data_IF_876829414047
#
_entry.id   IF_876829414047
#
_cell.length_a   1.000
_cell.length_b   1.000
_cell.length_c   1.000
_cell.angle_alpha   90.00
_cell.angle_beta   90.00
_cell.angle_gamma   90.00
#
_symmetry.space_group_name_H-M   'P 1'
#
loop_
_entity.id
_entity.type
_entity.pdbx_description
1 polymer ?
#
# COMPACT_ATOMS: atom_id res chain seq x y z
N UNK A 1 4.34 10.58 5.49
CA UNK A 1 5.84 10.34 5.31
C UNK A 1 6.14 9.89 3.54
N UNK A 2 7.27 9.25 3.19
CA UNK A 2 7.37 8.92 2.11
C UNK A 2 8.08 7.34 2.09
N UNK A 3 7.79 6.71 1.34
CA UNK A 3 8.22 5.46 1.34
C UNK A 3 7.81 4.76 -0.30
N UNK A 4 8.73 3.66 -0.56
CA UNK A 4 8.34 3.00 -2.26
C UNK A 4 7.21 2.29 -1.70
N UNK A 5 6.43 1.70 -2.20
CA UNK A 5 5.50 0.59 -2.27
C UNK A 5 4.78 0.38 -3.13
N UNK A 6 4.01 -0.82 -3.10
CA UNK A 6 3.25 -1.54 -4.02
C UNK A 6 2.42 -0.63 -4.51
N UNK A 7 2.02 -0.42 -6.07
CA UNK A 7 0.73 -0.03 -6.41
C UNK A 7 -0.34 -0.97 -6.48
N UNK A 8 -0.89 -1.03 -5.63
CA UNK A 8 -2.47 -1.55 -5.13
C UNK A 8 -3.88 -0.47 -4.95
N UNK A 9 -4.87 -0.63 -4.56
CA UNK A 9 -6.22 -0.35 -3.96
C UNK A 9 -5.83 0.27 -2.62
N UNK A 10 -4.91 -0.10 -1.87
CA UNK A 10 -4.71 0.09 -0.57
C UNK A 10 -2.92 0.58 -0.06
N UNK A 11 -2.39 0.57 -0.95
CA UNK A 11 -0.87 1.04 -1.57
C UNK A 11 -0.77 2.53 -2.05
N UNK A 12 0.19 3.35 -0.93
CA UNK A 12 0.76 4.50 -1.40
C UNK A 12 1.85 5.10 -1.32
N UNK A 13 2.59 5.46 -1.51
CA UNK A 13 3.99 5.82 -1.74
C UNK A 13 4.17 7.55 -0.86
N UNK A 14 3.12 7.78 -0.54
CA UNK A 14 2.99 9.26 0.79
C UNK A 14 1.54 9.36 1.66
N UNK A 15 1.55 7.80 2.46
CA UNK A 15 0.95 8.13 3.15
C UNK A 15 0.43 9.21 4.16
N UNK A 16 -0.51 9.31 4.65
CA UNK A 16 -0.28 10.12 6.35
C UNK A 16 -0.32 9.51 7.42
N UNK A 17 0.83 9.70 8.15
CA UNK A 17 0.67 8.67 9.57
C UNK A 17 0.73 9.45 10.47
N UNK A 18 0.15 8.97 12.16
CA UNK A 18 0.04 9.57 12.88
C UNK A 18 1.04 8.85 14.21
N UNK A 19 1.69 9.73 15.03
CA UNK A 19 2.41 8.89 16.35
C UNK A 19 1.80 9.15 17.25
N UNK A 20 1.24 8.71 18.04
CA UNK A 20 1.06 8.59 19.75
C UNK A 20 2.26 8.53 20.65
N UNK A 21 2.57 9.51 21.57
CA UNK A 21 3.71 8.71 22.33
C UNK A 21 3.09 9.15 23.83
N UNK A 22 2.85 8.93 24.81
CA UNK A 22 2.81 9.14 26.17
C UNK A 22 3.86 8.34 27.29
N UNK A 23 4.63 9.39 27.48
CA UNK A 23 5.51 9.26 28.50
C UNK A 23 5.03 9.84 30.03
N UNK A 24 5.11 8.86 30.95
CA UNK A 24 5.48 9.11 32.07
C UNK A 24 6.46 8.96 33.13
N UNK A 25 6.58 9.06 34.27
CA UNK A 25 7.55 8.26 35.74
C UNK A 25 7.34 6.89 35.43
N UNK A 26 8.11 5.99 35.88
CA UNK A 26 7.78 5.06 35.58
C UNK A 26 7.25 4.11 36.94
N UNK A 27 6.71 2.79 36.35
CA UNK A 27 5.19 2.45 37.09
C UNK A 27 3.99 3.08 37.00
N UNK A 28 3.71 3.88 35.78
CA UNK A 28 2.22 3.86 35.83
C UNK A 28 2.27 3.71 34.25
N UNK A 29 2.80 3.08 33.82
CA UNK A 29 2.76 2.75 31.92
C UNK A 29 2.97 1.10 31.94
N UNK A 30 2.65 0.10 31.71
CA UNK A 30 2.80 -0.93 31.23
C UNK A 30 1.76 -1.65 30.21
N UNK A 31 1.62 -2.84 30.38
CA UNK A 31 0.82 -3.75 29.43
C UNK A 31 -0.47 -3.31 29.25
N UNK A 32 -1.24 -2.78 30.63
CA UNK A 32 -2.44 -2.80 30.98
C UNK A 32 -3.20 -1.01 30.02
N UNK A 33 -2.15 -0.26 30.77
CA UNK A 33 -1.96 1.26 29.80
C UNK A 33 -1.68 0.97 28.38
N UNK A 34 -0.97 -0.17 27.95
CA UNK A 34 -0.89 -0.31 26.16
C UNK A 34 -2.00 -0.81 26.23
N UNK A 35 -3.02 -1.57 26.51
CA UNK A 35 -4.26 -2.61 26.37
C UNK A 35 -5.24 -1.22 26.20
N UNK A 36 -5.88 -0.10 27.25
CA UNK A 36 -6.32 0.48 27.25
C UNK A 36 -6.01 1.44 25.90
N UNK A 37 -5.08 2.47 25.91
CA UNK A 37 -4.44 2.82 24.27
C UNK A 37 -5.01 2.33 23.22
N UNK A 38 -4.60 0.86 22.94
CA UNK A 38 -5.11 0.34 21.96
C UNK A 38 -6.36 0.02 22.04
N UNK A 39 -7.19 -0.12 22.44
CA UNK A 39 -8.72 0.20 22.91
C UNK A 39 -9.23 1.84 22.46
N UNK A 40 -8.60 2.39 22.90
CA UNK A 40 -9.76 3.51 22.38
C UNK A 40 -8.80 4.59 20.79
N UNK A 41 -7.99 3.59 20.47
CA UNK A 41 -7.66 3.87 18.89
C UNK A 41 -8.52 3.15 18.12
N UNK A 42 -9.09 1.78 18.68
CA UNK A 42 -10.28 0.99 17.88
C UNK A 42 -11.07 2.10 18.16
N UNK A 43 -11.96 2.12 19.11
CA UNK A 43 -13.09 3.04 19.46
C UNK A 43 -13.26 4.56 18.51
N UNK A 44 -11.85 4.93 18.73
CA UNK A 44 -11.26 6.84 17.79
C UNK A 44 -12.00 6.38 16.77
N UNK A 45 -11.59 4.90 16.11
CA UNK A 45 -11.63 4.73 14.59
C UNK A 45 -12.77 4.12 14.00
N UNK A 46 -13.51 3.05 15.17
CA UNK A 46 -14.51 2.42 14.67
C UNK A 46 -15.34 2.14 16.21
N UNK A 47 -15.73 3.38 16.18
CA UNK A 47 -16.92 3.87 17.96
C UNK A 47 -18.08 2.71 17.45
N UNK A 48 -18.39 2.09 18.49
CA UNK A 48 -19.07 0.51 18.80
C UNK A 48 -20.34 1.30 18.44
N UNK A 49 -20.89 2.40 18.99
CA UNK A 49 -22.02 3.09 18.52
C UNK A 49 -22.49 2.83 16.98
N UNK A 50 -21.63 2.62 15.96
CA UNK A 50 -21.56 2.91 14.70
C UNK A 50 -21.33 1.55 14.16
N UNK A 51 -20.47 0.97 14.93
CA UNK A 51 -19.43 -0.70 14.74
C UNK A 51 -19.75 -1.91 15.77
N UNK A 52 -20.78 -2.14 16.12
CA UNK A 52 -20.99 -2.93 17.23
C UNK A 52 -20.99 -4.14 17.10
N UNK A 53 -20.14 -4.75 16.10
CA UNK A 53 -20.03 -5.96 15.71
C UNK A 53 -17.84 -5.83 15.47
N UNK A 54 -17.29 -4.74 15.79
CA UNK A 54 -15.72 -4.64 15.33
C UNK A 54 -15.48 -5.57 16.86
N UNK A 55 -14.32 -5.99 16.17
CA UNK A 55 -13.29 -6.89 16.58
C UNK A 55 -12.01 -6.72 16.49
N UNK A 56 -10.92 -6.80 17.41
CA UNK A 56 -9.58 -6.40 17.40
C UNK A 56 -9.00 -6.99 17.81
N UNK A 57 -7.51 -7.43 17.60
CA UNK A 57 -6.70 -8.82 18.28
C UNK A 57 -5.38 -7.83 18.19
N UNK A 58 -4.65 -7.72 19.19
CA UNK A 58 -3.29 -7.28 19.48
C UNK A 58 -2.24 -8.78 19.28
N UNK A 59 -1.59 -8.61 18.47
CA UNK A 59 -0.38 -9.91 18.09
C UNK A 59 1.11 -8.99 18.96
N UNK A 60 2.21 -10.00 18.80
CA UNK A 60 3.44 -9.91 19.00
C UNK A 60 4.16 -9.34 18.08
N UNK A 61 4.51 -8.07 18.01
CA UNK A 61 5.17 -7.77 16.68
C UNK A 61 6.65 -6.95 16.90
N UNK A 62 7.83 -6.99 16.59
CA UNK A 62 9.39 -6.70 16.80
C UNK A 62 9.26 -5.06 16.61
N UNK A 63 9.37 -4.26 16.87
CA UNK A 63 9.86 -2.94 16.35
C UNK A 63 11.24 -2.38 17.28
N UNK A 64 12.17 -1.57 16.08
CA UNK A 64 13.28 -0.77 16.82
C UNK A 64 12.99 -0.22 17.93
N UNK A 65 11.84 0.78 17.83
CA UNK A 65 11.90 1.89 18.60
C UNK A 65 10.46 1.14 19.85
N UNK A 66 10.24 0.24 19.99
CA UNK A 66 9.33 -0.79 20.87
C UNK A 66 9.85 -1.49 21.65
N UNK A 67 9.52 -1.70 22.72
CA UNK A 67 9.61 -3.04 23.73
C UNK A 67 8.23 -4.05 24.09
N UNK A 68 8.16 -4.81 23.94
CA UNK A 68 6.67 -5.77 24.16
C UNK A 68 6.01 -5.34 22.57
N UNK A 69 6.11 -5.09 21.17
CA UNK A 69 5.56 -4.53 20.77
C UNK A 69 4.18 -5.99 20.26
N UNK A 70 3.20 -4.54 19.84
CA UNK A 70 2.48 -5.37 18.94
C UNK A 70 2.16 -4.91 17.79
N UNK A 71 1.23 -5.35 17.09
CA UNK A 71 0.28 -5.42 16.22
C UNK A 71 -0.74 -5.47 16.42
N UNK A 72 -1.88 -4.19 15.89
CA UNK A 72 -3.10 -4.17 16.44
C UNK A 72 -3.84 -3.98 14.87
N UNK A 73 -4.69 -5.34 14.93
CA UNK A 73 -5.77 -5.97 13.85
C UNK A 73 -7.20 -5.54 13.92
N UNK A 74 -7.50 -4.93 12.83
CA UNK A 74 -8.97 -5.07 13.12
C UNK A 74 -9.76 -6.22 11.57
N UNK A 75 -10.88 -6.78 12.32
CA UNK A 75 -11.59 -7.60 11.43
C UNK A 75 -12.61 -6.98 10.66
N UNK A 76 -11.94 -6.92 9.23
CA UNK A 76 -13.05 -6.68 8.19
C UNK A 76 -13.77 -7.81 7.74
N UNK A 77 -15.02 -7.21 6.92
CA UNK A 77 -15.76 -7.86 6.08
C UNK A 77 -15.32 -8.06 4.27
N UNK A 78 -15.19 -8.71 3.90
CA UNK A 78 -14.69 -8.54 2.43
C UNK A 78 -16.67 -8.80 1.85
N UNK A 79 -16.83 -8.31 0.79
CA UNK A 79 -17.77 -8.55 -0.26
C UNK A 79 -18.33 -9.76 -0.79
N UNK A 80 -17.30 -11.03 -0.46
CA UNK A 80 -17.67 -12.26 -0.78
C UNK A 80 -18.17 -13.06 1.28
N UNK A 81 -18.12 -12.11 1.51
CA UNK A 81 -18.39 -12.35 3.07
C UNK A 81 -17.35 -13.20 4.12
N UNK A 82 -16.10 -12.62 2.94
CA UNK A 82 -14.98 -13.75 4.04
C UNK A 82 -14.58 -12.57 5.32
N UNK A 83 -13.92 -13.06 6.29
CA UNK A 83 -13.06 -11.80 7.12
C UNK A 83 -11.94 -12.22 6.96
N UNK A 84 -10.92 -10.90 7.16
CA UNK A 84 -10.26 -10.94 7.36
C UNK A 84 -9.60 -9.73 8.10
N UNK A 85 -8.26 -9.58 8.93
CA UNK A 85 -7.44 -8.78 9.61
C UNK A 85 -6.83 -7.98 8.69
N UNK A 86 -7.21 -6.33 9.45
CA UNK A 86 -6.24 -5.52 8.60
C UNK A 86 -5.66 -5.04 10.23
N UNK A 87 -4.41 -4.84 9.99
CA UNK A 87 -3.68 -4.44 10.35
C UNK A 87 -3.84 -2.50 10.28
N UNK A 88 -4.40 -2.13 11.62
CA UNK A 88 -5.02 -0.74 12.03
C UNK A 88 -3.97 -0.11 12.10
N UNK A 89 -2.59 -0.29 13.32
CA UNK A 89 -1.51 0.59 14.12
C UNK A 89 -0.80 -0.69 14.86
N UNK A 90 0.62 -0.31 14.83
CA UNK A 90 1.91 -0.72 15.73
C UNK A 90 2.11 0.05 16.92
N UNK A 91 2.35 -0.66 18.03
CA UNK A 91 2.35 0.15 19.34
C UNK A 91 3.43 -0.57 20.55
N UNK A 92 3.51 -0.20 21.40
CA UNK A 92 4.18 -1.32 22.27
C UNK A 92 5.16 0.18 23.41
N UNK A 93 5.66 -0.90 24.39
CA UNK A 93 6.79 0.52 25.33
C UNK A 93 7.41 1.02 24.97
N UNK A 94 7.83 2.30 25.16
CA UNK A 94 8.65 3.00 24.50
C UNK A 94 10.23 1.93 24.88
N UNK A 95 11.27 2.31 23.93
CA UNK A 95 12.74 0.96 24.07
C UNK A 95 13.53 1.80 25.21
N UNK A 96 13.92 1.69 25.72
CA UNK A 96 14.94 1.73 26.56
C UNK A 96 16.15 2.87 26.11
N UNK A 97 16.68 2.08 25.03
CA UNK A 97 17.51 2.67 24.34
C UNK A 97 16.94 4.45 23.47
N UNK A 98 15.42 4.41 23.24
CA UNK A 98 14.92 5.75 23.11
C UNK A 98 14.87 6.62 23.77
N UNK A 99 14.30 5.92 25.08
CA UNK A 99 14.34 6.98 26.15
C UNK A 99 15.58 7.26 27.25
N UNK A 100 17.17 6.90 26.70
CA UNK A 100 18.25 7.51 27.02
C UNK A 100 18.33 8.35 26.02
N UNK A 101 18.32 8.16 24.49
CA UNK A 101 18.38 8.58 23.94
C UNK A 101 17.69 10.29 23.57
N UNK A 102 16.78 10.17 24.29
CA UNK A 102 16.17 11.46 24.57
C UNK A 102 16.06 12.64 25.77
N UNK A 103 17.28 11.67 26.43
CA UNK A 103 17.68 11.95 27.98
C UNK A 103 17.17 11.53 29.39
N UNK A 104 15.95 10.67 28.85
CA UNK A 104 15.15 10.38 30.03
C UNK A 104 16.06 8.94 30.66
N UNK A 105 15.86 8.85 31.95
CA UNK A 105 16.46 7.50 32.59
C UNK A 105 15.33 6.58 32.58
N UNK A 106 15.25 5.31 31.75
CA UNK A 106 14.49 4.42 31.85
C UNK A 106 14.31 3.62 33.62
N UNK A 107 14.80 4.10 33.94
CA UNK A 107 14.48 3.39 35.14
C UNK A 107 13.46 4.77 36.35
N UNK A 108 13.53 5.55 35.58
CA UNK A 108 12.93 6.91 36.40
C UNK A 108 11.84 7.35 34.94
N UNK A 109 11.53 6.53 33.89
CA UNK A 109 10.42 6.72 32.78
C UNK A 109 10.27 6.20 31.98
N UNK A 110 9.28 5.64 31.81
CA UNK A 110 8.11 4.85 30.99
C UNK A 110 7.73 5.39 30.17
N UNK A 111 7.07 4.85 29.22
CA UNK A 111 6.60 5.10 27.41
C UNK A 111 5.51 4.24 26.79
N UNK A 112 4.11 4.89 25.93
CA UNK A 112 3.94 4.36 25.43
C UNK A 112 4.13 4.99 24.13
N UNK A 113 4.37 3.95 23.18
CA UNK A 113 4.84 4.48 21.72
C UNK A 113 3.36 3.61 20.68
N UNK A 114 2.64 4.56 19.60
CA UNK A 114 1.58 3.97 18.52
C UNK A 114 2.35 4.76 16.94
N UNK A 115 2.19 4.10 16.37
CA UNK A 115 2.20 4.66 15.07
C UNK A 115 0.78 4.25 14.10
N UNK A 116 0.02 4.86 13.58
CA UNK A 116 -1.24 4.56 13.01
C UNK A 116 -1.12 5.31 11.44
N UNK A 117 -1.16 4.17 10.14
CA UNK A 117 -1.93 4.89 9.03
C UNK A 117 -3.20 5.50 8.73
N UNK A 118 -3.02 7.10 8.39
CA UNK A 118 -4.43 7.97 9.31
C UNK A 118 -5.39 7.43 7.58
N UNK A 119 -4.87 7.53 6.33
CA UNK A 119 -5.53 6.89 5.13
C UNK A 119 -5.92 5.65 5.02
N UNK A 120 -5.70 4.59 6.07
CA UNK A 120 -5.93 3.33 6.22
C UNK A 120 -7.62 3.46 7.30
N UNK A 121 -6.89 4.14 8.19
CA UNK A 121 -7.93 4.15 9.58
C UNK A 121 -9.48 5.36 8.79
N UNK A 122 -9.02 6.57 7.86
CA UNK A 122 -10.23 6.78 7.02
C UNK A 122 -10.58 5.96 6.19
N UNK A 123 -9.87 4.92 5.48
CA UNK A 123 -10.41 4.03 4.68
C UNK A 123 -11.30 2.96 5.49
N UNK A 124 -10.94 2.81 6.53
CA UNK A 124 -11.57 1.85 7.41
C UNK A 124 -13.16 2.23 7.88
N UNK A 125 -12.80 3.61 8.45
CA UNK A 125 -14.25 3.99 9.12
C UNK A 125 -15.10 4.60 7.98
N UNK A 126 -14.64 5.16 6.33
CA UNK A 126 -15.97 5.06 5.33
C UNK A 126 -16.06 4.43 4.57
N UNK A 127 -15.47 2.79 4.91
CA UNK A 127 -15.49 1.54 4.28
C UNK A 127 -15.25 2.21 2.58
N UNK A 128 -14.14 2.72 2.34
CA UNK A 128 -13.56 3.18 1.02
C UNK A 128 -12.53 2.48 0.36
N UNK A 129 -12.78 1.31 -0.51
CA UNK A 129 -11.85 0.27 -1.25
C UNK A 129 -10.67 0.60 -1.65
N UNK A 130 -10.72 1.85 -2.81
CA UNK A 130 -9.52 2.51 -2.90
C UNK A 130 -8.82 3.41 -2.34
N UNK A 131 -7.56 3.36 -2.09
CA UNK A 131 -6.83 4.51 -1.19
C UNK A 131 -6.45 5.86 -2.55
N UNK A 132 -7.07 5.74 -3.74
CA UNK A 132 -6.95 7.07 -4.67
C UNK A 132 -7.91 7.53 -4.76
N UNK A 133 -8.93 7.03 -3.97
CA UNK A 133 -9.66 8.40 -4.21
C UNK A 133 -9.72 9.25 -2.76
N UNK A 134 -9.04 9.15 -1.75
CA UNK A 134 -8.64 9.80 -0.76
C UNK A 134 -7.86 11.22 -1.42
N UNK A 135 -7.20 11.05 -2.79
CA UNK A 135 -6.54 12.13 -3.48
C UNK A 135 -7.40 12.36 -4.45
N UNK A 136 -8.40 11.93 -4.70
CA UNK A 136 -9.23 12.52 -6.06
C UNK A 136 -9.51 13.86 -6.08
N UNK A 137 -9.46 14.27 -7.57
CA UNK A 137 -10.06 15.97 -7.51
C UNK A 137 -11.49 15.92 -8.04
N UNK A 138 -12.23 14.91 -8.13
CA UNK A 138 -13.81 14.64 -8.19
C UNK A 138 -14.85 15.65 -7.01
N UNK A 139 -15.26 16.54 -7.51
CA UNK A 139 -16.46 17.35 -6.78
C UNK A 139 -16.80 16.10 -5.56
N UNK A 140 -17.49 15.20 -6.60
CA UNK A 140 -18.54 14.33 -5.94
C UNK A 140 -17.64 13.41 -4.52
N UNK A 141 -16.25 13.15 -5.11
CA UNK A 141 -15.37 12.53 -3.97
C UNK A 141 -14.99 13.29 -2.89
N UNK A 142 -14.98 14.75 -3.10
CA UNK A 142 -14.16 15.33 -2.22
C UNK A 142 -15.52 16.27 -1.11
N UNK A 143 -16.92 16.13 -1.55
CA UNK A 143 -17.68 16.43 -0.75
C UNK A 143 -17.75 15.34 0.40
N UNK A 144 -17.43 14.15 0.21
CA UNK A 144 -17.90 12.96 1.17
C UNK A 144 -16.42 12.92 2.02
N UNK A 145 -15.43 13.50 1.66
CA UNK A 145 -14.41 13.92 2.91
C UNK A 145 -14.18 14.78 3.87
N UNK A 146 -15.51 15.88 3.75
CA UNK A 146 -15.77 16.45 4.83
C UNK A 146 -15.99 16.27 6.48
N UNK A 147 -16.24 15.04 6.34
CA UNK A 147 -16.79 13.75 7.47
C UNK A 147 -16.28 12.87 7.33
N UNK A 148 -16.81 11.98 8.70
CA UNK A 148 -17.23 10.71 8.42
C UNK A 148 -17.56 9.74 8.36
N UNK A 149 -18.86 10.19 7.89
CA UNK A 149 -19.97 9.46 7.30
C UNK A 149 -19.34 8.19 6.18
N UNK A 150 -19.93 6.98 6.35
CA UNK A 150 -19.98 5.60 5.46
C UNK A 150 -19.72 6.65 3.78
N UNK A 151 -18.69 6.01 3.14
CA UNK A 151 -18.20 6.79 1.96
C UNK A 151 -19.80 5.98 0.90
N UNK A 152 -20.27 7.01 -0.17
CA UNK A 152 -21.00 6.35 -1.35
C UNK A 152 -20.48 6.07 -2.68
N UNK A 153 -19.97 4.96 -2.80
CA UNK A 153 -19.72 4.63 -4.24
C UNK A 153 -19.63 5.55 -5.27
N UNK A 154 -19.20 6.36 -5.87
CA UNK A 154 -19.35 7.46 -7.16
C UNK A 154 -18.75 5.69 -8.45
N UNK A 155 -19.56 6.08 -9.75
CA UNK A 155 -20.03 4.94 -10.46
C UNK A 155 -18.40 4.60 -10.74
N UNK A 156 -17.91 3.47 -10.55
CA UNK A 156 -17.03 2.46 -10.49
C UNK A 156 -16.87 2.56 -12.38
N UNK A 157 -15.66 2.91 -12.88
CA UNK A 157 -14.83 3.07 -14.04
C UNK A 157 -14.58 1.57 -14.39
N UNK A 158 -15.00 1.14 -15.85
CA UNK A 158 -14.48 -0.33 -15.88
C UNK A 158 -12.52 -0.47 -15.99
N UNK A 159 -11.85 -1.83 -15.94
CA UNK A 159 -10.67 -2.10 -15.82
C UNK A 159 -10.14 -1.93 -16.83
N UNK A 160 -9.00 -2.00 -17.40
CA UNK A 160 -8.44 -2.45 -18.86
C UNK A 160 -7.51 -2.64 -18.64
N UNK A 161 -7.28 -3.97 -18.98
CA UNK A 161 -5.94 -5.13 -18.32
C UNK A 161 -4.86 -5.14 -19.41
N UNK A 162 -3.91 -5.11 -19.12
CA UNK A 162 -2.62 -5.06 -20.38
C UNK A 162 -0.99 -6.29 -19.64
N UNK A 163 -0.96 -7.11 -20.39
CA UNK A 163 0.13 -8.20 -19.63
C UNK A 163 0.85 -7.63 -20.55
N UNK A 164 2.28 -8.00 -20.03
CA UNK A 164 3.85 -6.71 -20.52
C UNK A 164 5.04 -8.16 -20.41
N UNK A 165 5.82 -8.03 -21.88
CA UNK A 165 6.92 -9.41 -21.27
C UNK A 165 7.82 -8.13 -21.76
N UNK A 166 8.23 -7.84 -20.72
CA UNK A 166 9.55 -7.24 -20.39
C UNK A 166 10.91 -7.88 -20.23
N UNK A 167 11.60 -7.64 -20.73
CA UNK A 167 12.99 -7.72 -20.60
C UNK A 167 14.27 -7.08 -19.65
N UNK A 168 14.43 -8.10 -18.58
CA UNK A 168 15.37 -6.94 -17.67
C UNK A 168 16.77 -7.60 -17.36
N UNK A 169 17.91 -6.94 -17.39
CA UNK A 169 19.16 -7.41 -16.60
C UNK A 169 19.54 -8.71 -16.25
N UNK A 170 18.39 -8.44 -15.46
CA UNK A 170 18.68 -9.89 -13.97
C UNK A 170 17.47 -10.03 -13.54
N UNK A 171 17.24 -11.09 -12.34
CA UNK A 171 15.51 -11.53 -11.94
C UNK A 171 15.75 -10.03 -10.18
N UNK A 172 16.89 -9.50 -9.82
CA UNK A 172 16.56 -9.04 -8.96
C UNK A 172 16.46 -7.44 -9.19
N UNK A 173 16.28 -6.85 -10.46
CA UNK A 173 15.40 -5.65 -10.90
C UNK A 173 13.81 -6.22 -11.30
N UNK A 174 13.63 -7.39 -11.28
CA UNK A 174 12.16 -7.70 -10.84
C UNK A 174 11.34 -7.13 -9.68
N UNK A 175 11.78 -6.16 -9.10
CA UNK A 175 11.12 -5.89 -7.97
C UNK A 175 9.95 -4.46 -8.42
N UNK A 176 8.48 -5.56 -8.04
CA UNK A 176 7.29 -4.74 -8.02
C UNK A 176 7.12 -3.18 -7.80
N UNK A 177 7.62 -2.73 -6.20
CA UNK A 177 7.67 -1.42 -6.14
C UNK A 177 8.76 -0.56 -6.82
N UNK A 178 10.18 -1.69 -7.46
CA UNK A 178 10.53 -0.22 -8.01
C UNK A 178 9.99 -0.05 -9.63
N UNK A 179 9.64 -1.09 -10.49
CA UNK A 179 9.01 -1.20 -11.22
C UNK A 179 7.64 -0.16 -11.24
N UNK A 180 7.21 -0.43 -10.28
CA UNK A 180 6.05 0.50 -9.90
C UNK A 180 6.34 1.96 -9.88
N UNK A 181 7.54 2.51 -9.19
CA UNK A 181 8.13 3.79 -8.84
C UNK A 181 8.30 4.27 -10.66
N UNK A 182 8.82 3.53 -11.33
CA UNK A 182 9.55 3.87 -12.38
C UNK A 182 8.49 4.17 -13.47
N UNK A 183 7.35 2.90 -13.51
CA UNK A 183 6.22 3.07 -14.09
C UNK A 183 4.92 4.55 -13.96
N UNK A 184 4.98 4.23 -12.57
CA UNK A 184 4.42 6.48 -11.89
C UNK A 184 5.33 7.39 -12.95
N UNK A 185 6.38 7.20 -12.59
CA UNK A 185 7.43 8.73 -12.99
C UNK A 185 7.25 8.68 -14.82
N UNK A 186 6.90 7.39 -15.39
CA UNK A 186 6.72 7.10 -16.76
C UNK A 186 5.43 8.01 -17.28
N UNK A 187 3.93 7.71 -16.13
CA UNK A 187 3.08 8.31 -16.68
C UNK A 187 2.65 9.67 -15.87
N UNK A 188 3.63 10.20 -15.11
CA UNK A 188 3.51 11.49 -14.98
C UNK A 188 2.33 11.92 -14.38
N UNK A 189 1.70 12.92 -15.04
CA UNK A 189 0.21 13.32 -14.55
C UNK A 189 -1.27 12.30 -14.55
N UNK A 190 -0.69 11.37 -15.76
CA UNK A 190 -1.12 10.44 -15.55
C UNK A 190 -1.05 8.55 -14.44
N UNK A 191 -0.78 8.91 -13.49
CA UNK A 191 -0.13 7.96 -12.28
C UNK A 191 -1.14 7.52 -11.82
N UNK A 192 -2.12 8.27 -11.76
CA UNK A 192 -3.40 7.94 -10.74
C UNK A 192 -4.56 7.17 -11.81
N UNK A 193 -3.85 7.21 -13.26
CA UNK A 193 -4.64 5.84 -14.06
C UNK A 193 -4.36 4.58 -13.53
N UNK A 194 -3.18 4.15 -13.00
CA UNK A 194 -2.42 3.12 -12.75
C UNK A 194 -3.17 2.35 -11.19
N UNK A 195 -4.09 1.27 -11.60
CA UNK A 195 -4.94 0.87 -9.90
C UNK A 195 -4.11 -0.35 -9.06
N UNK A 196 -3.12 -0.85 -10.45
CA UNK A 196 -2.34 -2.19 -9.62
C UNK A 196 -1.28 -2.41 -11.03
N UNK A 197 -0.29 -3.21 -10.05
CA UNK A 197 1.16 -3.40 -10.96
C UNK A 197 1.50 -4.66 -10.25
N UNK A 198 1.35 -5.49 -11.53
CA UNK A 198 2.03 -7.48 -10.48
C UNK A 198 2.87 -7.75 -11.34
N UNK A 199 3.89 -8.16 -10.73
CA UNK A 199 4.84 -9.15 -11.57
C UNK A 199 4.50 -10.79 -11.14
N UNK A 200 3.97 -11.37 -12.43
CA UNK A 200 3.04 -12.27 -12.28
C UNK A 200 3.96 -13.75 -12.51
N UNK A 201 5.50 -13.47 -13.09
CA UNK A 201 6.67 -14.31 -13.59
C UNK A 201 7.90 -13.62 -13.73
N UNK A 202 8.94 -14.63 -13.35
CA UNK A 202 10.29 -14.11 -14.08
C UNK A 202 10.64 -15.05 -14.36
N UNK A 203 11.19 -15.27 -15.71
CA UNK A 203 11.71 -16.20 -16.60
C UNK A 203 13.03 -16.39 -16.89
N UNK A 204 14.23 -17.13 -16.29
CA UNK A 204 15.24 -16.65 -17.02
C UNK A 204 15.54 -16.88 -18.47
N UNK A 205 16.32 -16.78 -19.11
CA UNK A 205 16.74 -16.53 -20.92
C UNK A 205 16.85 -18.43 -20.77
N UNK A 206 17.43 -19.35 -19.61
CA UNK A 206 17.54 -20.24 -20.57
C UNK A 206 16.53 -21.60 -19.77
N UNK A 207 15.40 -21.61 -19.12
CA UNK A 207 14.04 -21.54 -19.09
C UNK A 207 12.97 -21.39 -20.31
N UNK A 208 13.54 -20.20 -21.17
CA UNK A 208 12.79 -19.49 -22.30
C UNK A 208 12.65 -20.88 -23.21
N UNK A 209 11.26 -20.75 -24.45
CA UNK A 209 11.04 -21.77 -25.24
C UNK A 209 12.24 -20.61 -26.23
N UNK A 210 13.45 -21.53 -27.15
CA UNK A 210 14.20 -20.80 -28.23
C UNK A 210 13.79 -19.87 -29.01
N UNK A 211 12.26 -19.68 -29.64
CA UNK A 211 11.24 -18.94 -30.53
C UNK A 211 10.79 -17.93 -29.46
N UNK A 212 11.18 -18.07 -27.92
CA UNK A 212 11.25 -16.31 -27.45
C UNK A 212 12.23 -15.91 -27.40
N UNK A 213 13.35 -16.28 -26.86
CA UNK A 213 14.32 -15.91 -26.62
C UNK A 213 15.09 -15.20 -28.32
N UNK A 214 15.30 -16.07 -29.22
CA UNK A 214 14.97 -15.85 -30.37
C UNK A 214 14.58 -14.05 -30.81
N UNK A 215 13.20 -14.27 -30.98
CA UNK A 215 12.13 -13.22 -30.85
C UNK A 215 12.46 -11.79 -30.25
N UNK A 216 12.33 -12.02 -29.15
CA UNK A 216 13.20 -10.67 -27.90
C UNK A 216 14.54 -10.22 -28.11
N UNK A 217 15.65 -11.12 -29.15
CA UNK A 217 17.38 -10.95 -28.81
C UNK A 217 17.25 -10.77 -27.64
N UNK A 218 17.00 -12.29 -26.64
CA UNK A 218 17.58 -11.82 -24.88
C UNK A 218 18.95 -12.35 -24.96
N UNK A 219 19.92 -11.98 -24.25
CA UNK A 219 21.33 -12.10 -24.28
C UNK A 219 21.11 -13.47 -22.74
N UNK A 220 22.26 -13.89 -22.79
CA UNK A 220 22.06 -15.02 -21.76
C UNK A 220 22.50 -13.70 -20.07
N UNK A 221 21.46 -14.36 -19.17
CA UNK A 221 22.11 -13.80 -17.70
C UNK A 221 20.74 -12.47 -17.63
N UNK A 222 20.08 -12.24 -18.70
CA UNK A 222 18.69 -11.41 -18.73
C UNK A 222 17.53 -12.83 -18.76
N UNK A 223 16.49 -11.69 -18.01
CA UNK A 223 14.95 -12.68 -17.49
C UNK A 223 14.44 -11.81 -18.52
N UNK A 224 13.00 -12.87 -18.89
CA UNK A 224 11.63 -12.37 -19.10
C UNK A 224 10.70 -12.13 -17.45
N UNK A 225 10.63 -10.85 -17.52
CA UNK A 225 9.39 -10.89 -16.35
C UNK A 225 7.80 -9.97 -17.18
N UNK A 226 7.05 -11.24 -16.51
CA UNK A 226 5.33 -10.54 -17.08
C UNK A 226 4.70 -10.09 -16.03
N UNK A 227 4.74 -8.81 -16.81
CA UNK A 227 3.87 -7.95 -15.56
C UNK A 227 2.43 -7.37 -15.80
N UNK A 228 1.52 -7.40 -14.80
CA UNK A 228 0.34 -7.09 -15.37
C UNK A 228 0.00 -6.03 -14.77
N UNK A 229 -0.23 -4.77 -15.72
CA UNK A 229 -1.01 -3.62 -15.44
C UNK A 229 -2.57 -3.58 -15.47
N UNK A 230 -3.14 -2.92 -14.65
CA UNK A 230 -4.54 -2.72 -14.38
C UNK A 230 -5.09 -1.24 -14.60
N UNK A 231 -5.35 -0.66 -15.18
CA UNK A 231 -5.33 0.81 -15.72
C UNK A 231 -7.09 1.20 -15.50
N UNK A 232 -7.45 1.71 -14.65
CA UNK A 232 -8.70 2.14 -14.27
C UNK A 232 -8.87 4.09 -13.61
N UNK A 233 -8.77 4.59 -14.57
CA UNK A 233 -9.24 5.98 -13.77
C UNK A 233 -10.41 6.17 -12.99
N UNK A 234 -10.45 6.83 -11.94
CA UNK A 234 -11.55 7.44 -10.73
C UNK A 234 -12.53 7.93 -11.71
N UNK A 235 -13.05 8.74 -12.93
CA UNK A 235 -13.77 9.77 -13.19
C UNK A 235 -13.89 9.67 -14.56
N UNK A 236 -13.19 8.63 -15.55
CA UNK A 236 -13.49 8.31 -16.87
C UNK A 236 -12.98 7.11 -17.55
N UNK A 237 -13.78 6.25 -18.73
CA UNK A 237 -13.45 5.13 -18.62
C UNK A 237 -12.12 5.50 -20.40
N UNK A 238 -11.77 4.39 -19.93
CA UNK A 238 -10.31 4.62 -20.93
C UNK A 238 -11.36 3.65 -22.20
N UNK A 239 -10.38 4.54 -23.89
CA UNK A 239 -10.72 3.96 -24.45
C UNK A 239 -9.32 2.93 -24.73
N UNK A 240 -9.65 1.93 -25.57
CA UNK A 240 -8.24 0.76 -25.52
C UNK A 240 -6.93 1.49 -26.52
N UNK A 241 -7.73 2.68 -27.07
CA UNK A 241 -6.21 3.30 -28.40
C UNK A 241 -5.35 4.01 -26.78
N UNK A 242 -6.25 4.71 -25.87
CA UNK A 242 -5.59 5.52 -24.45
C UNK A 242 -5.02 4.68 -23.79
N UNK A 243 -5.50 3.56 -23.18
CA UNK A 243 -5.00 2.20 -22.70
C UNK A 243 -4.02 1.94 -23.16
N UNK A 244 -3.51 1.49 -24.46
CA UNK A 244 -2.20 1.35 -25.40
C UNK A 244 -1.28 2.12 -25.37
N UNK A 245 -1.54 3.53 -25.18
CA UNK A 245 -0.75 4.47 -25.25
C UNK A 245 -0.40 4.99 -24.06
N UNK A 246 -1.07 4.55 -22.66
CA UNK A 246 -0.24 4.19 -21.68
C UNK A 246 0.47 3.33 -21.63
N UNK A 247 0.34 1.76 -21.32
CA UNK A 247 1.09 0.58 -21.90
C UNK A 247 2.15 0.95 -22.19
N UNK A 248 2.26 1.24 -23.63
CA UNK A 248 3.31 1.31 -24.48
C UNK A 248 4.37 2.54 -23.76
N UNK A 249 3.84 3.87 -22.67
CA UNK A 249 5.16 4.26 -22.41
C UNK A 249 5.07 3.63 -20.82
N UNK A 250 4.78 2.87 -20.19
CA UNK A 250 5.06 2.02 -19.16
C UNK A 250 6.36 1.33 -19.67
N UNK A 251 5.60 0.59 -20.65
CA UNK A 251 6.56 -0.93 -21.53
C UNK A 251 8.54 -0.10 -22.08
N UNK A 252 8.10 1.41 -22.52
CA UNK A 252 9.26 2.14 -22.88
C UNK A 252 10.44 2.29 -21.72
N UNK A 253 9.68 2.76 -20.56
CA UNK A 253 10.10 3.22 -19.50
C UNK A 253 10.85 1.76 -18.35
N UNK A 254 10.61 0.26 -18.39
CA UNK A 254 10.84 -0.31 -18.06
C UNK A 254 11.39 -1.58 -18.58
N UNK A 255 10.79 -1.77 -20.33
CA UNK A 255 12.28 -3.00 -20.76
C UNK A 255 13.58 -2.40 -21.29
N UNK A 256 14.53 -3.05 -20.89
CA UNK A 256 15.85 -2.97 -21.34
C UNK A 256 16.19 -3.60 -22.08
N UNK A 257 15.45 -5.00 -22.74
CA UNK A 257 15.90 -5.07 -24.31
C UNK A 257 16.07 -4.72 -25.36
N UNK A 258 16.31 -5.24 -26.32
CA UNK A 258 16.74 -4.73 -27.81
C UNK A 258 15.46 -4.57 -29.01
N UNK A 259 14.81 -5.47 -28.77
CA UNK A 259 13.85 -5.35 -29.29
C UNK A 259 12.21 -4.72 -28.67
N UNK A 260 11.84 -3.84 -29.21
CA UNK A 260 10.74 -3.23 -28.08
C UNK A 260 9.51 -3.88 -28.90
N UNK A 261 8.36 -3.98 -27.93
CA UNK A 261 7.17 -4.70 -28.13
C UNK A 261 5.84 -3.78 -28.41
N UNK A 262 5.63 -3.04 -28.70
CA UNK A 262 4.94 -1.49 -29.08
C UNK A 262 3.32 -1.93 -29.66
N UNK A 263 2.67 -1.94 -28.98
CA UNK A 263 0.91 -2.04 -29.79
C UNK A 263 0.15 -0.75 -29.63
N UNK A 264 0.84 0.61 -29.87
CA UNK A 264 -0.31 1.69 -30.10
C UNK A 264 0.40 1.90 -31.39
N UNK A 265 0.47 1.70 -32.58
CA UNK A 265 1.09 2.16 -33.73
C UNK A 265 1.86 3.10 -33.93
#
# INVERSE_FOLDING_TARGET
MYRRDAIDRTHVGAPHQVDLWRIKSRGLLGAAELHTMMAAVVEAVLPAEEYPDVRWRATPSKHSYTAAGRQLDVQIALPDGRREWLELAECGLVAAPILRGSGLDPRRWAGLALGMGLDRALMLRKGIGDIRLLRSQSPEVQAQLLDLQPYRPVSVMPEVRRDLSLVLANAADADAEWLGDLARSALGGDADVLATLEVKAVTPTAELPPAAVERLRMAPGEVNVLLRLVLQPLDRTLTDQEANGLRDRVYLALHQGLVPELIAG
#
